data_IF_740405184275
#
_entry.id   IF_740405184275
#
_cell.length_a   1.000
_cell.length_b   1.000
_cell.length_c   1.000
_cell.angle_alpha   90.00
_cell.angle_beta   90.00
_cell.angle_gamma   90.00
#
_symmetry.space_group_name_H-M   'P 1'
#
loop_
_entity.id
_entity.type
_entity.pdbx_description
1 polymer ?
#
# COMPACT_ATOMS: atom_id res chain seq x y z
N UNK A 1 -16.51 5.91 -13.82
CA UNK A 1 -16.34 4.87 -13.40
C UNK A 1 -17.05 4.57 -11.99
N UNK A 2 -17.67 3.92 -11.60
CA UNK A 2 -17.64 4.30 -10.18
C UNK A 2 -16.43 3.93 -9.17
N UNK A 3 -16.53 4.18 -7.59
CA UNK A 3 -15.56 3.99 -6.57
C UNK A 3 -15.98 2.58 -6.40
N UNK A 4 -14.49 1.50 -6.46
CA UNK A 4 -14.59 0.71 -5.66
C UNK A 4 -14.45 0.74 -4.13
N UNK A 5 -13.97 1.53 -3.32
CA UNK A 5 -13.38 1.65 -1.95
C UNK A 5 -13.25 3.04 -1.56
N UNK A 6 -14.31 3.37 -0.22
CA UNK A 6 -14.32 4.94 0.08
C UNK A 6 -13.18 5.06 1.17
N UNK A 7 -12.51 4.36 1.45
CA UNK A 7 -11.09 4.46 2.25
C UNK A 7 -10.52 3.68 1.85
N UNK A 8 -8.91 4.12 1.11
CA UNK A 8 -7.74 3.63 0.48
C UNK A 8 -6.93 4.43 0.98
N UNK A 9 -5.96 3.79 0.40
CA UNK A 9 -4.30 4.30 0.77
C UNK A 9 -3.45 3.50 -0.43
N UNK A 10 -2.79 4.27 -1.03
CA UNK A 10 -1.40 3.95 -1.71
C UNK A 10 -0.15 4.08 -0.59
N UNK A 11 0.76 3.05 -0.75
CA UNK A 11 2.36 3.54 -0.34
C UNK A 11 3.67 3.59 -1.03
N UNK A 12 4.26 4.44 -1.32
CA UNK A 12 5.25 4.46 -2.53
C UNK A 12 6.82 3.86 -1.38
N UNK A 13 7.02 2.73 -1.46
CA UNK A 13 7.52 1.67 -0.22
C UNK A 13 9.75 2.22 -1.16
N UNK A 14 10.23 2.98 -0.18
CA UNK A 14 11.43 2.66 -0.43
C UNK A 14 12.13 2.08 0.81
N UNK A 15 13.50 2.33 0.63
CA UNK A 15 14.66 1.77 1.70
C UNK A 15 14.35 2.16 2.87
N UNK A 16 14.49 3.57 2.66
CA UNK A 16 14.43 4.17 4.31
C UNK A 16 12.98 4.90 4.73
N UNK A 17 11.90 4.95 4.05
CA UNK A 17 10.96 5.80 3.83
C UNK A 17 9.83 5.05 3.21
N UNK A 18 8.96 5.14 3.34
CA UNK A 18 7.56 5.11 2.92
C UNK A 18 6.68 5.98 2.87
N UNK A 19 6.18 6.73 1.62
CA UNK A 19 5.20 7.92 1.49
C UNK A 19 3.85 7.01 1.28
N UNK A 20 3.06 7.73 1.93
CA UNK A 20 1.41 7.45 2.22
C UNK A 20 0.87 8.49 1.83
N UNK A 21 0.08 7.76 1.18
CA UNK A 21 -1.52 8.79 0.59
C UNK A 21 -2.68 8.14 1.03
N UNK A 22 -3.42 8.20 1.70
CA UNK A 22 -5.01 7.87 2.34
C UNK A 22 -5.86 8.83 1.10
N UNK A 23 -6.73 8.56 0.60
CA UNK A 23 -8.11 8.79 0.42
C UNK A 23 -9.37 8.25 0.51
N UNK A 24 -10.04 9.19 1.31
CA UNK A 24 -11.52 9.72 1.99
C UNK A 24 -12.81 10.03 1.45
N UNK A 25 -13.25 9.39 1.34
CA UNK A 25 -14.78 9.77 1.10
C UNK A 25 -15.08 11.11 2.28
N UNK A 26 -15.81 12.25 1.71
CA UNK A 26 -15.79 13.37 2.72
C UNK A 26 -16.72 14.33 1.77
N UNK A 27 -17.97 13.93 2.23
CA UNK A 27 -19.17 14.50 1.32
C UNK A 27 -18.97 16.72 0.96
N UNK A 28 -18.51 16.78 2.27
CA UNK A 28 -17.89 18.24 2.62
C UNK A 28 -16.47 18.55 2.28
N UNK A 29 -15.79 17.76 1.86
CA UNK A 29 -14.62 18.42 0.96
C UNK A 29 -14.79 18.37 -0.58
N UNK A 30 -14.11 18.94 -1.08
CA UNK A 30 -13.38 19.92 -2.95
C UNK A 30 -13.19 18.67 -3.79
N UNK A 31 -14.41 17.74 -4.17
CA UNK A 31 -14.25 16.70 -4.94
C UNK A 31 -14.91 15.71 -4.37
N UNK A 32 -15.43 15.68 -2.80
CA UNK A 32 -15.77 14.39 -2.38
C UNK A 32 -14.84 14.02 -1.93
N UNK A 33 -13.62 14.08 -1.91
CA UNK A 33 -12.38 13.70 -0.81
C UNK A 33 -11.40 14.20 -0.15
N UNK A 34 -10.91 13.36 0.57
CA UNK A 34 -10.08 14.06 1.57
C UNK A 34 -8.89 13.37 0.99
N UNK A 35 -7.98 13.92 0.94
CA UNK A 35 -6.37 13.13 0.82
C UNK A 35 -5.40 13.91 1.99
N UNK A 36 -4.76 12.50 2.45
CA UNK A 36 -3.66 12.83 3.41
C UNK A 36 -2.90 12.35 3.14
N UNK A 37 -1.39 12.95 2.83
CA UNK A 37 -0.19 12.62 2.60
C UNK A 37 0.62 12.75 4.13
N UNK A 38 1.49 11.41 3.84
CA UNK A 38 2.72 11.17 5.16
C UNK A 38 3.59 10.37 4.78
N UNK A 39 5.27 10.79 5.28
CA UNK A 39 6.06 9.95 5.29
C UNK A 39 6.27 8.88 6.82
N UNK A 40 6.64 7.95 6.32
CA UNK A 40 6.56 7.30 7.66
C UNK A 40 8.57 6.36 7.46
N UNK A 41 9.06 6.21 8.35
CA UNK A 41 10.44 5.54 7.89
C UNK A 41 9.78 4.28 7.57
N UNK A 42 11.03 3.04 8.11
CA UNK A 42 10.91 2.29 7.80
C UNK A 42 11.33 1.40 9.14
N UNK A 43 11.66 1.90 10.20
CA UNK A 43 12.01 1.06 11.36
C UNK A 43 10.94 0.40 11.88
N UNK A 44 10.94 -0.48 12.88
CA UNK A 44 9.48 -1.60 13.36
C UNK A 44 8.42 -0.94 13.93
N UNK A 45 9.17 0.53 14.92
CA UNK A 45 8.40 1.59 15.31
C UNK A 45 7.59 2.16 14.40
N UNK A 46 8.10 2.88 13.21
CA UNK A 46 7.34 3.92 12.01
C UNK A 46 6.69 2.84 11.77
N UNK A 47 6.65 1.70 11.12
CA UNK A 47 5.74 0.61 10.36
C UNK A 47 4.11 0.34 11.17
N UNK A 48 4.80 0.52 12.57
CA UNK A 48 3.90 -0.07 13.28
C UNK A 48 2.65 1.84 13.31
N UNK A 49 3.49 2.55 13.77
CA UNK A 49 2.62 4.16 13.34
C UNK A 49 1.79 4.09 12.26
N UNK A 50 2.70 3.96 11.17
CA UNK A 50 1.83 3.66 9.81
C UNK A 50 0.59 2.98 9.21
N UNK A 51 0.55 1.89 10.32
CA UNK A 51 -0.32 0.73 10.50
C UNK A 51 -1.43 1.60 11.28
N UNK A 52 -0.94 2.05 12.44
CA UNK A 52 -2.16 3.00 13.26
C UNK A 52 -3.19 4.50 13.13
N UNK A 53 -1.67 4.99 12.17
CA UNK A 53 -2.42 5.97 11.03
C UNK A 53 -3.46 5.40 10.20
N UNK A 54 -3.11 5.00 9.40
CA UNK A 54 -4.11 3.91 8.36
C UNK A 54 -5.47 3.59 9.33
N UNK A 55 -5.29 2.45 10.67
CA UNK A 55 -6.30 2.42 10.96
C UNK A 55 -6.92 2.95 11.96
N UNK A 56 -6.68 4.26 12.38
CA UNK A 56 -7.38 5.45 12.72
C UNK A 56 -8.12 5.99 11.77
N UNK A 57 -7.69 6.24 10.11
CA UNK A 57 -8.38 6.86 8.75
C UNK A 57 -9.28 5.87 8.67
N UNK A 58 -9.45 4.30 9.03
CA UNK A 58 -10.45 3.53 8.43
C UNK A 58 -10.30 3.14 7.33
N UNK A 59 -8.95 2.67 6.75
CA UNK A 59 -8.74 2.57 5.45
C UNK A 59 -8.62 0.96 5.25
N UNK A 60 -9.51 0.75 4.57
CA UNK A 60 -9.78 -0.56 4.64
C UNK A 60 -8.90 -1.41 3.25
N UNK A 61 -8.29 -0.68 2.15
CA UNK A 61 -7.97 -1.16 1.06
C UNK A 61 -5.83 -0.40 1.34
N UNK A 62 -5.21 -0.98 1.31
CA UNK A 62 -3.91 -0.67 0.67
C UNK A 62 -3.12 -1.08 0.01
N UNK A 63 -2.82 0.27 -0.53
CA UNK A 63 -1.78 -0.97 -2.18
C UNK A 63 -0.41 -0.52 -1.92
N UNK A 64 0.82 -1.07 -2.33
CA UNK A 64 1.74 -0.59 -1.99
C UNK A 64 2.76 -1.02 -3.69
N UNK A 65 3.71 -0.40 -3.46
CA UNK A 65 4.77 -0.75 -4.49
C UNK A 65 6.02 -0.41 -4.22
N UNK A 66 6.86 -0.96 -4.35
CA UNK A 66 8.58 -1.02 -3.91
C UNK A 66 9.53 -1.74 -5.06
N UNK A 67 10.57 -1.77 -4.84
CA UNK A 67 11.76 -2.87 -5.64
C UNK A 67 12.08 -3.72 -4.63
N UNK A 68 12.64 -4.63 -5.24
CA UNK A 68 13.33 -5.62 -4.30
C UNK A 68 12.24 -6.37 -3.65
N UNK A 69 12.56 -6.42 -2.36
CA UNK A 69 11.82 -6.99 -1.28
C UNK A 69 11.54 -6.11 -0.73
N UNK A 70 11.61 -4.95 -0.51
CA UNK A 70 11.41 -3.79 0.35
C UNK A 70 9.78 -3.80 0.98
N UNK A 71 9.11 -4.50 0.30
CA UNK A 71 7.71 -4.17 0.37
C UNK A 71 7.41 -5.53 1.47
N UNK A 72 8.33 -6.57 1.72
CA UNK A 72 7.80 -7.08 2.93
C UNK A 72 7.43 -6.97 4.73
N UNK A 73 8.20 -5.90 4.63
CA UNK A 73 8.23 -5.97 6.39
C UNK A 73 7.11 -4.54 6.28
N UNK A 74 6.26 -3.72 5.56
CA UNK A 74 5.05 -2.93 5.28
C UNK A 74 3.97 -4.31 5.54
N UNK A 75 4.20 -5.03 4.04
CA UNK A 75 2.77 -5.72 3.84
C UNK A 75 2.86 -6.44 5.28
N UNK A 76 4.16 -7.38 5.82
CA UNK A 76 3.63 -8.57 6.91
C UNK A 76 2.93 -7.39 7.82
N UNK A 77 3.08 -6.30 8.37
CA UNK A 77 2.67 -5.87 9.37
C UNK A 77 1.27 -4.92 8.86
N UNK A 78 1.01 -4.31 8.02
CA UNK A 78 -0.19 -4.26 7.63
C UNK A 78 -1.35 -5.23 7.01
N UNK A 79 -0.92 -6.35 6.91
CA UNK A 79 -1.84 -7.35 6.53
C UNK A 79 -2.87 -8.20 7.55
N UNK A 80 -2.62 -7.74 8.86
CA UNK A 80 -3.83 -8.41 9.80
C UNK A 80 -4.56 -7.10 9.94
N UNK A 81 -3.92 -5.94 10.18
CA UNK A 81 -4.80 -4.51 10.18
C UNK A 81 -5.91 -4.72 9.39
N UNK A 82 -5.44 -4.70 8.01
CA UNK A 82 -6.28 -3.94 7.04
C UNK A 82 -6.62 -4.75 6.39
N UNK A 83 -7.84 -5.00 6.20
CA UNK A 83 -9.15 -5.92 5.03
C UNK A 83 -8.23 -6.55 3.99
N UNK A 84 -8.07 -5.75 3.17
CA UNK A 84 -7.46 -5.30 1.56
C UNK A 84 -5.81 -5.20 1.53
N UNK A 85 -4.89 -6.05 1.23
CA UNK A 85 -3.35 -5.03 1.24
C UNK A 85 -2.93 -6.00 0.06
N UNK A 86 -2.75 -4.79 -0.79
CA UNK A 86 -2.01 -5.15 -2.32
C UNK A 86 -0.66 -5.26 -2.34
N UNK A 87 -0.07 -6.13 -3.22
CA UNK A 87 1.37 -5.62 -3.71
C UNK A 87 1.32 -5.87 -4.87
N UNK A 88 1.28 -4.35 -5.33
CA UNK A 88 1.25 -3.63 -7.01
C UNK A 88 2.69 -4.30 -7.95
N UNK A 89 2.11 -4.47 -9.11
CA UNK A 89 3.24 -4.57 -9.74
C UNK A 89 3.78 -3.30 -10.61
N UNK A 90 5.17 -2.72 -10.72
CA UNK A 90 5.76 -1.28 -11.22
C UNK A 90 5.06 -1.29 -12.68
N UNK A 91 5.26 -1.92 -13.49
CA UNK A 91 4.60 -2.67 -14.41
C UNK A 91 3.70 -2.09 -14.96
N UNK A 92 2.62 -2.69 -14.21
CA UNK A 92 1.04 -2.12 -14.65
C UNK A 92 0.89 -0.77 -14.13
N UNK A 93 1.53 0.00 -13.05
CA UNK A 93 1.42 1.21 -12.87
C UNK A 93 1.69 2.18 -14.17
N UNK A 94 3.24 1.43 -14.36
CA UNK A 94 3.60 2.64 -15.38
C UNK A 94 3.06 2.28 -17.04
N UNK A 95 2.40 1.69 -17.20
CA UNK A 95 1.36 1.05 -18.19
C UNK A 95 -0.15 1.54 -18.09
N UNK A 96 -0.37 2.03 -16.22
CA UNK A 96 -1.82 2.56 -16.87
C UNK A 96 -1.97 4.19 -17.24
N UNK A 97 -2.95 4.89 -17.77
CA UNK A 97 -2.77 6.02 -18.76
C UNK A 97 -2.93 7.11 -18.02
N UNK A 98 -2.34 8.15 -17.85
CA UNK A 98 -2.72 9.40 -16.85
C UNK A 98 -1.41 9.61 -15.90
N UNK A 99 -1.11 8.82 -16.11
CA UNK A 99 0.12 9.06 -15.05
C UNK A 99 1.13 10.24 -15.53
N UNK A 100 1.61 10.95 -14.60
CA UNK A 100 1.80 12.19 -15.03
C UNK A 100 3.32 12.16 -14.62
N UNK A 101 3.43 12.24 -13.21
CA UNK A 101 4.86 12.74 -12.52
C UNK A 101 5.24 11.51 -11.70
N UNK A 102 7.18 11.54 -11.16
CA UNK A 102 7.18 10.65 -10.24
C UNK A 102 6.40 11.04 -8.98
N UNK A 103 6.71 12.33 -8.36
CA UNK A 103 6.56 13.09 -7.81
C UNK A 103 5.35 12.53 -6.74
N UNK A 104 3.84 12.36 -7.76
CA UNK A 104 2.47 11.63 -7.03
C UNK A 104 2.61 10.46 -6.93
N UNK A 105 3.91 9.49 -6.80
CA UNK A 105 3.97 8.32 -6.80
C UNK A 105 2.46 7.71 -5.80
N UNK A 106 2.60 8.10 -4.38
CA UNK A 106 1.91 7.50 -3.41
C UNK A 106 0.40 8.15 -3.92
N UNK A 107 -0.14 9.50 -4.02
CA UNK A 107 -0.61 9.74 -4.13
C UNK A 107 -1.25 9.19 -5.40
N UNK A 108 -1.12 8.43 -6.58
CA UNK A 108 -1.45 8.05 -8.11
C UNK A 108 -1.65 6.32 -7.67
N UNK A 109 -0.74 5.73 -6.83
CA UNK A 109 -1.22 4.25 -6.22
C UNK A 109 -2.34 4.53 -5.68
N UNK A 110 -2.62 5.54 -4.68
CA UNK A 110 -3.94 5.44 -3.63
C UNK A 110 -5.36 5.44 -5.17
N UNK A 111 -5.21 6.33 -5.77
CA UNK A 111 -6.35 6.45 -7.21
C UNK A 111 -6.25 5.49 -8.09
N UNK A 112 -5.35 4.45 -8.06
CA UNK A 112 -5.67 3.33 -8.71
C UNK A 112 -6.33 2.13 -7.99
N UNK A 113 -5.86 2.45 -7.10
CA UNK A 113 -6.25 1.55 -6.04
C UNK A 113 -8.14 1.42 -5.32
N UNK A 114 -8.37 2.84 -5.10
CA UNK A 114 -9.53 3.24 -5.09
C UNK A 114 -10.79 3.01 -6.07
N UNK A 115 -10.29 3.32 -7.48
CA UNK A 115 -11.01 2.65 -8.90
C UNK A 115 -10.80 0.92 -8.56
N UNK A 116 -9.83 0.12 -8.32
CA UNK A 116 -10.01 -1.00 -8.64
C UNK A 116 -8.79 -1.05 -10.53
N UNK A 117 -8.10 0.07 -10.41
CA UNK A 117 -7.37 -0.02 -12.06
C UNK A 117 -6.30 -0.75 -12.07
N UNK A 118 -5.63 -1.39 -10.97
CA UNK A 118 -4.34 -2.31 -11.37
C UNK A 118 -4.55 -3.85 -10.36
N UNK A 119 -3.81 -4.68 -10.65
CA UNK A 119 -4.18 -6.18 -9.99
C UNK A 119 -3.13 -6.30 -8.91
N UNK A 120 -3.58 -7.05 -8.15
CA UNK A 120 -2.38 -7.13 -6.75
C UNK A 120 -1.81 -8.41 -7.30
N UNK A 121 -0.31 -8.17 -6.79
CA UNK A 121 0.63 -9.49 -6.98
C UNK A 121 0.04 -10.49 -5.80
N UNK A 122 0.29 -11.56 -6.73
CA UNK A 122 0.78 -13.48 -5.36
C UNK A 122 1.57 -12.78 -4.61
N UNK A 123 0.94 -12.79 -3.20
CA UNK A 123 1.80 -12.87 -2.13
C UNK A 123 1.39 -14.20 -1.28
N UNK A 124 2.50 -15.22 -1.56
CA UNK A 124 1.62 -16.38 -0.82
C UNK A 124 1.04 -16.19 0.62
N UNK A 125 0.08 -17.13 1.01
CA UNK A 125 -0.59 -16.78 2.52
C UNK A 125 0.32 -16.54 3.84
N UNK A 126 0.19 -16.60 4.58
CA UNK A 126 1.46 -16.32 5.73
C UNK A 126 1.69 -18.08 6.27
N UNK A 127 1.63 -19.00 5.98
CA UNK A 127 1.40 -20.22 6.17
C UNK A 127 2.63 -20.87 5.39
N UNK A 128 2.19 -20.19 4.26
CA UNK A 128 3.44 -20.81 3.02
C UNK A 128 4.87 -20.47 3.28
N UNK A 129 4.43 -19.12 3.53
CA UNK A 129 5.72 -18.22 3.75
C UNK A 129 6.64 -18.78 4.79
N UNK A 130 5.79 -18.36 6.14
CA UNK A 130 6.66 -19.35 7.35
C UNK A 130 7.64 -20.81 6.85
N UNK A 131 6.95 -21.55 6.67
CA UNK A 131 7.47 -22.94 5.80
C UNK A 131 8.84 -22.72 4.91
N UNK A 132 8.39 -21.24 3.80
CA UNK A 132 9.76 -21.64 2.98
C UNK A 132 10.62 -20.34 3.83
N UNK A 133 10.40 -19.89 4.40
CA UNK A 133 11.58 -19.15 5.57
C UNK A 133 12.03 -20.58 6.82
N UNK A 134 11.73 -21.11 7.17
CA UNK A 134 12.05 -22.56 7.66
C UNK A 134 13.00 -23.37 6.83
N UNK A 135 12.49 -23.43 5.67
CA UNK A 135 13.58 -24.08 4.58
C UNK A 135 14.80 -23.29 4.03
N UNK A 136 14.71 -22.53 4.14
CA UNK A 136 15.66 -21.30 3.90
C UNK A 136 16.85 -21.69 5.12
N UNK A 137 16.41 -21.45 6.04
CA UNK A 137 17.27 -21.24 7.78
C UNK A 137 17.73 -22.71 7.40
N UNK A 138 17.29 -23.83 7.23
CA UNK A 138 18.06 -25.29 7.02
C UNK A 138 19.15 -25.45 5.76
N UNK A 139 19.34 -24.94 4.74
CA UNK A 139 19.91 -24.74 3.97
C UNK A 139 21.45 -23.68 4.10
N UNK A 140 21.26 -22.50 5.33
CA UNK A 140 21.82 -21.97 5.78
C UNK A 140 23.03 -22.78 6.46
#
# INVERSE_FOLDING_TARGET
MDQQVERCAGLDVHKDEIVACARIVDPVAEGGRRVELHTFGTTTSELLALRDWLTALGVTRVGMESTGVLWKAPFYILEDAIGECWLLNARHLHNVPGRKTDAADAAWIAELVEYGLVRPSFVPPQPIRELRNLTRYRKA
#
